data_IF_457695316014
#
_entry.id   IF_457695316014
#
_cell.length_a   1.000
_cell.length_b   1.000
_cell.length_c   1.000
_cell.angle_alpha   90.00
_cell.angle_beta   90.00
_cell.angle_gamma   90.00
#
_symmetry.space_group_name_H-M   'P 1'
#
loop_
_entity.id
_entity.type
_entity.pdbx_description
1 polymer ?
#
# COMPACT_ATOMS: atom_id res chain seq x y z
N UNK A 1 -3.17 -12.24 24.90
CA UNK A 1 -2.38 -11.86 23.62
C UNK A 1 -3.51 -11.27 22.38
N UNK A 2 -4.08 -11.40 22.34
CA UNK A 2 -5.49 -10.36 21.09
C UNK A 2 -4.65 -9.09 21.52
N UNK A 3 -5.15 -8.27 22.37
CA UNK A 3 -4.95 -7.08 22.26
C UNK A 3 -3.68 -6.54 22.24
N UNK A 4 -2.36 -7.26 22.05
CA UNK A 4 -0.93 -6.98 21.72
C UNK A 4 -1.08 -7.05 20.23
N UNK A 5 -1.62 -8.11 19.62
CA UNK A 5 -1.91 -8.43 18.12
C UNK A 5 -2.33 -7.11 17.46
N UNK A 6 -3.55 -6.88 17.97
CA UNK A 6 -4.30 -6.22 17.61
C UNK A 6 -4.17 -4.29 17.63
N UNK A 7 -3.23 -4.20 18.66
CA UNK A 7 -2.41 -3.24 18.66
C UNK A 7 -1.03 -3.04 17.91
N UNK A 8 -0.49 -3.89 17.41
CA UNK A 8 0.62 -4.40 16.59
C UNK A 8 0.17 -3.52 15.32
N UNK A 9 -0.67 -4.26 14.94
CA UNK A 9 -1.80 -4.18 13.78
C UNK A 9 -1.96 -3.06 13.24
N UNK A 10 -2.74 -2.18 14.14
CA UNK A 10 -2.99 -0.51 14.20
C UNK A 10 -2.29 0.13 14.11
N UNK A 11 -0.89 0.04 14.76
CA UNK A 11 -0.32 1.15 14.65
C UNK A 11 0.83 0.84 13.54
N UNK A 12 0.68 -0.81 12.89
CA UNK A 12 1.26 -0.69 11.57
C UNK A 12 0.21 -0.09 10.39
N UNK A 13 -0.69 -0.03 10.54
CA UNK A 13 -1.64 0.88 9.69
C UNK A 13 -1.83 2.32 9.79
N UNK A 14 -1.55 2.79 10.90
CA UNK A 14 -0.83 4.05 10.85
C UNK A 14 0.10 4.66 10.26
N UNK A 15 1.28 3.51 10.97
CA UNK A 15 2.87 3.72 9.47
C UNK A 15 2.54 3.82 8.49
N UNK A 16 1.59 2.91 7.59
CA UNK A 16 1.09 2.72 6.55
C UNK A 16 0.49 3.67 5.79
N UNK A 17 -0.30 4.58 6.64
CA UNK A 17 -1.10 5.81 6.39
C UNK A 17 -0.22 7.10 6.16
N UNK A 18 0.98 6.72 7.39
CA UNK A 18 1.83 7.80 7.35
C UNK A 18 3.18 7.80 5.72
N UNK A 19 3.31 6.27 5.67
CA UNK A 19 4.20 6.63 4.08
C UNK A 19 3.55 6.40 3.05
N UNK A 20 2.38 6.47 3.19
CA UNK A 20 1.68 6.72 1.88
C UNK A 20 1.56 8.99 1.73
N UNK A 21 1.36 8.71 2.74
CA UNK A 21 1.88 10.25 2.83
C UNK A 21 2.79 10.85 2.58
N UNK A 22 3.66 10.52 2.85
CA UNK A 22 4.99 10.66 2.42
C UNK A 22 5.34 10.36 1.62
N UNK A 23 5.61 9.31 0.67
CA UNK A 23 5.74 9.14 -0.56
C UNK A 23 4.79 9.87 -1.43
N UNK A 24 2.99 10.53 -1.50
CA UNK A 24 2.55 11.36 -2.11
C UNK A 24 3.50 12.82 -1.90
N UNK A 25 4.26 12.76 -0.83
CA UNK A 25 4.90 14.47 -0.72
C UNK A 25 6.00 14.71 -1.53
N UNK A 26 6.84 13.20 -1.58
CA UNK A 26 7.90 12.33 -2.33
C UNK A 26 7.36 13.09 -4.05
N UNK A 27 6.48 12.49 -4.04
CA UNK A 27 5.70 12.52 -5.86
C UNK A 27 5.35 13.65 -5.98
N UNK A 28 4.40 15.12 -5.14
CA UNK A 28 4.40 16.11 -5.31
C UNK A 28 5.35 16.89 -5.89
N UNK A 29 6.64 16.65 -4.93
CA UNK A 29 7.80 17.56 -4.88
C UNK A 29 8.25 17.27 -6.42
N UNK A 30 8.77 15.67 -6.83
CA UNK A 30 9.42 15.52 -8.03
C UNK A 30 9.17 15.33 -9.51
N UNK A 31 7.53 15.51 -9.43
CA UNK A 31 6.67 15.14 -10.45
C UNK A 31 6.03 16.68 -10.45
N UNK A 32 5.32 17.22 -10.55
CA UNK A 32 4.34 18.54 -10.19
C UNK A 32 5.30 19.01 -10.80
N UNK A 33 7.13 19.59 -10.53
CA UNK A 33 7.73 20.62 -11.37
C UNK A 33 7.53 20.16 -13.20
N UNK A 34 7.50 18.89 -13.50
CA UNK A 34 7.49 18.32 -14.83
C UNK A 34 6.12 18.33 -15.41
N UNK A 35 5.42 18.92 -14.38
CA UNK A 35 3.95 19.23 -15.21
C UNK A 35 4.34 20.96 -15.87
N UNK A 36 5.10 21.12 -15.13
CA UNK A 36 5.44 22.75 -15.25
C UNK A 36 6.49 23.10 -15.97
N UNK A 37 7.13 21.98 -16.46
CA UNK A 37 8.61 22.30 -17.60
C UNK A 37 9.63 22.79 -16.57
N UNK A 38 10.16 22.79 -15.47
CA UNK A 38 10.58 22.46 -14.45
C UNK A 38 11.69 21.53 -13.88
N UNK A 39 12.08 21.45 -12.90
CA UNK A 39 12.58 20.38 -11.79
C UNK A 39 13.08 20.91 -10.27
N UNK A 40 13.17 19.84 -9.57
CA UNK A 40 13.20 20.48 -7.87
C UNK A 40 14.39 20.24 -7.74
N UNK A 41 14.91 21.21 -7.28
CA UNK A 41 16.00 22.16 -6.73
C UNK A 41 16.11 22.38 -5.37
N UNK A 42 17.17 22.64 -4.91
CA UNK A 42 17.60 23.22 -3.37
C UNK A 42 17.03 22.55 -2.36
N UNK A 43 16.65 23.28 -1.06
CA UNK A 43 15.55 22.78 -0.07
C UNK A 43 14.42 21.96 -0.15
N UNK A 44 13.85 21.94 -1.35
CA UNK A 44 12.55 21.34 -1.64
C UNK A 44 13.15 19.93 -2.12
N UNK A 45 14.12 19.59 -2.76
CA UNK A 45 14.48 18.24 -3.31
C UNK A 45 15.17 17.66 -2.10
N UNK A 46 15.59 18.43 -1.14
CA UNK A 46 15.95 17.86 0.13
C UNK A 46 14.98 17.17 0.95
N UNK A 47 13.86 17.74 0.92
CA UNK A 47 12.92 17.65 1.59
C UNK A 47 11.88 16.69 0.77
N UNK A 48 12.37 16.57 -0.59
CA UNK A 48 11.58 15.53 -1.32
C UNK A 48 12.46 13.84 -0.65
N UNK A 49 13.79 14.30 -0.55
CA UNK A 49 14.31 12.78 -0.28
C UNK A 49 14.01 12.49 1.03
N UNK A 50 14.17 13.41 2.21
CA UNK A 50 13.77 12.75 3.39
C UNK A 50 12.63 12.56 3.29
N UNK A 51 11.32 12.81 2.66
CA UNK A 51 9.88 12.15 2.53
C UNK A 51 10.19 11.07 1.82
N UNK A 52 10.60 10.55 0.73
CA UNK A 52 10.53 8.86 0.48
C UNK A 52 11.53 8.32 1.21
N UNK A 53 12.63 8.72 1.78
CA UNK A 53 13.44 7.45 2.77
C UNK A 53 12.68 7.64 4.30
N UNK A 54 11.50 8.42 4.50
CA UNK A 54 10.26 8.41 5.73
C UNK A 54 9.51 7.16 4.99
N UNK A 55 9.07 7.50 3.93
CA UNK A 55 8.25 6.32 3.16
C UNK A 55 8.64 5.17 3.74
N UNK A 56 9.71 5.03 3.05
CA UNK A 56 10.59 3.40 3.17
C UNK A 56 10.90 2.98 4.75
N UNK A 57 11.00 3.51 5.55
CA UNK A 57 10.99 3.08 6.57
C UNK A 57 9.97 2.89 7.50
N UNK A 58 8.57 3.66 7.18
CA UNK A 58 7.39 3.87 7.82
C UNK A 58 6.54 2.27 7.22
N UNK A 59 6.60 2.29 6.15
CA UNK A 59 6.84 1.09 4.76
C UNK A 59 6.87 -0.47 5.57
N UNK A 60 8.44 -0.30 5.64
CA UNK A 60 8.85 -1.16 6.41
C UNK A 60 8.31 -1.69 7.93
N UNK A 61 8.20 -0.62 8.24
CA UNK A 61 8.07 -0.98 9.94
C UNK A 61 6.08 -1.33 10.23
N UNK A 62 5.73 -0.50 9.37
CA UNK A 62 3.99 -0.81 8.97
C UNK A 62 3.95 -1.83 8.88
N UNK A 63 4.63 -2.46 7.66
CA UNK A 63 4.22 -3.73 6.80
C UNK A 63 4.74 -4.67 8.01
N UNK A 64 5.90 -5.04 8.06
CA UNK A 64 6.37 -5.81 9.86
C UNK A 64 5.30 -5.57 11.00
N UNK A 65 4.72 -4.12 11.40
CA UNK A 65 3.61 -4.48 12.83
C UNK A 65 2.37 -5.03 12.00
N UNK A 66 1.95 -4.93 10.44
CA UNK A 66 0.58 -5.51 10.73
C UNK A 66 0.85 -6.63 10.52
N UNK A 67 1.52 -7.50 9.68
CA UNK A 67 2.17 -8.98 9.20
C UNK A 67 2.49 -9.66 10.92
N UNK A 68 3.35 -8.97 11.60
CA UNK A 68 3.62 -9.36 12.71
C UNK A 68 2.67 -10.00 13.31
N UNK A 69 1.44 -8.72 13.48
CA UNK A 69 0.07 -9.46 14.21
C UNK A 69 -0.51 -10.06 14.01
N UNK A 70 -0.78 -9.78 12.83
CA UNK A 70 -1.43 -11.05 12.26
C UNK A 70 -1.60 -12.62 12.29
N UNK A 71 0.07 -12.36 12.08
CA UNK A 71 0.24 -13.96 12.31
C UNK A 71 0.51 -14.60 13.86
N UNK A 72 0.01 -13.52 15.01
CA UNK A 72 -0.29 -14.25 16.09
C UNK A 72 -1.71 -14.37 16.63
N UNK A 73 -2.45 -14.18 15.23
CA UNK A 73 -3.82 -14.16 15.42
C UNK A 73 -3.99 -15.84 14.34
N UNK A 74 -3.42 -15.54 13.41
CA UNK A 74 -3.77 -16.59 12.41
C UNK A 74 -2.69 -18.30 12.50
N UNK A 75 -3.09 -18.95 11.90
CA UNK A 75 -2.20 -19.91 11.55
C UNK A 75 -1.07 -20.20 11.18
N UNK A 76 0.01 -20.97 11.20
CA UNK A 76 1.51 -20.62 11.34
C UNK A 76 1.51 -20.63 9.68
N UNK A 77 0.73 -21.30 8.81
CA UNK A 77 1.30 -21.59 7.09
C UNK A 77 0.79 -19.81 6.72
N UNK A 78 -0.05 -18.73 7.38
CA UNK A 78 -1.03 -17.67 6.82
C UNK A 78 -0.07 -16.91 6.26
N UNK A 79 1.02 -16.57 6.71
CA UNK A 79 2.30 -15.58 6.35
C UNK A 79 2.81 -16.03 4.87
N UNK A 80 3.39 -16.94 4.98
CA UNK A 80 3.90 -17.85 4.00
C UNK A 80 2.85 -17.95 2.77
N UNK A 81 1.40 -18.05 3.43
CA UNK A 81 0.57 -18.54 2.13
C UNK A 81 0.39 -17.32 1.45
N UNK A 82 0.46 -15.86 2.00
CA UNK A 82 0.30 -14.48 1.42
C UNK A 82 0.98 -14.17 0.40
N UNK A 83 2.53 -14.84 1.23
CA UNK A 83 3.74 -14.25 0.73
C UNK A 83 3.91 -14.84 -1.18
N UNK A 84 3.43 -16.06 -1.06
CA UNK A 84 3.92 -16.59 -1.90
C UNK A 84 2.90 -16.33 -3.23
N UNK A 85 1.52 -16.41 -2.61
CA UNK A 85 0.26 -16.17 -2.91
C UNK A 85 0.43 -14.65 -3.63
N UNK A 86 1.14 -13.89 -3.08
CA UNK A 86 1.38 -12.39 -3.65
C UNK A 86 2.32 -12.69 -4.89
N UNK A 87 3.39 -13.25 -4.14
CA UNK A 87 4.15 -13.63 -5.67
C UNK A 87 3.91 -13.77 -6.78
N UNK A 88 3.13 -14.99 -6.81
CA UNK A 88 2.77 -15.62 -8.27
C UNK A 88 1.59 -14.73 -8.76
N UNK A 89 0.89 -13.92 -7.56
CA UNK A 89 -0.17 -12.83 -8.27
C UNK A 89 0.89 -11.65 -9.50
N UNK A 90 1.88 -11.14 -8.62
CA UNK A 90 2.76 -10.88 -9.07
C UNK A 90 3.34 -10.60 -10.37
N UNK A 91 4.19 -12.20 -10.84
CA UNK A 91 4.27 -12.43 -12.01
C UNK A 91 3.48 -12.74 -12.98
N UNK A 92 1.96 -13.25 -12.66
CA UNK A 92 0.68 -13.73 -13.59
C UNK A 92 0.89 -11.87 -14.22
N UNK A 93 0.61 -10.78 -13.16
CA UNK A 93 0.25 -9.85 -13.23
C UNK A 93 1.22 -9.16 -14.79
N UNK A 94 2.34 -9.22 -14.46
CA UNK A 94 3.78 -8.70 -14.97
C UNK A 94 3.71 -9.57 -16.35
N UNK A 95 3.32 -10.30 -16.44
CA UNK A 95 3.47 -11.00 -17.69
C UNK A 95 2.24 -10.72 -18.23
N UNK A 96 1.00 -10.19 -18.03
CA UNK A 96 0.09 -10.08 -18.23
C UNK A 96 0.00 -8.35 -18.76
N UNK A 97 0.10 -7.49 -17.91
CA UNK A 97 0.71 -5.81 -18.26
C UNK A 97 1.67 -5.56 -19.53
N UNK A 98 2.81 -6.15 -19.51
CA UNK A 98 3.90 -6.41 -20.32
C UNK A 98 3.27 -6.87 -21.48
N UNK A 99 2.57 -7.92 -21.97
CA UNK A 99 2.49 -8.37 -23.28
C UNK A 99 1.04 -7.66 -23.34
N UNK A 100 0.24 -7.78 -22.99
CA UNK A 100 -1.12 -7.14 -23.66
C UNK A 100 -1.34 -5.44 -23.46
N UNK A 101 -0.57 -5.22 -22.78
CA UNK A 101 -0.37 -3.48 -22.58
C UNK A 101 1.27 -2.67 -22.27
N UNK A 102 1.74 -3.60 -22.97
CA UNK A 102 3.26 -2.90 -23.05
C UNK A 102 4.09 -2.12 -21.93
N UNK A 103 3.32 -2.67 -20.60
CA UNK A 103 3.91 -2.03 -19.59
C UNK A 103 5.31 -1.84 -19.59
N UNK A 104 6.38 -1.38 -19.25
CA UNK A 104 7.39 -1.55 -18.39
C UNK A 104 7.26 -1.96 -16.89
N UNK A 105 8.52 -2.76 -16.17
CA UNK A 105 8.05 -3.15 -15.04
C UNK A 105 8.59 -2.01 -14.22
N UNK A 106 7.45 -1.94 -13.31
CA UNK A 106 7.97 -0.67 -12.13
C UNK A 106 7.84 -1.36 -10.44
N UNK A 107 7.97 -0.38 -9.50
CA UNK A 107 8.22 -0.92 -8.28
C UNK A 107 6.70 -0.54 -7.63
N UNK A 108 5.84 -0.03 -8.69
CA UNK A 108 4.40 0.35 -8.28
C UNK A 108 3.29 -1.18 -8.70
N UNK A 109 3.96 -2.11 -8.96
CA UNK A 109 3.20 -3.27 -9.34
C UNK A 109 3.35 -4.12 -8.30
N UNK A 110 5.12 -4.00 -7.89
CA UNK A 110 5.35 -4.69 -6.75
C UNK A 110 4.39 -4.62 -5.37
N UNK A 111 4.79 -2.87 -4.91
CA UNK A 111 3.94 -2.30 -3.75
C UNK A 111 2.42 -2.67 -3.35
N UNK A 112 1.27 -2.70 -4.62
CA UNK A 112 0.20 -2.66 -4.44
C UNK A 112 -0.14 -3.78 -4.29
N UNK A 113 0.69 -4.86 -5.13
CA UNK A 113 0.62 -6.51 -4.92
C UNK A 113 1.24 -7.27 -3.56
N UNK A 114 1.81 -6.83 -2.88
CA UNK A 114 2.09 -6.84 -1.63
C UNK A 114 1.16 -5.99 -0.80
N UNK A 115 0.69 -4.76 -1.03
CA UNK A 115 0.11 -4.67 -0.05
C UNK A 115 -1.20 -5.18 -0.28
N UNK A 116 -1.82 -5.58 -1.34
CA UNK A 116 -3.13 -6.35 -1.33
C UNK A 116 -2.80 -8.08 -0.65
N UNK A 117 -1.46 -8.19 -0.83
CA UNK A 117 -1.21 -9.33 0.30
C UNK A 117 -1.55 -9.39 1.23
N UNK A 118 -0.20 -8.13 2.36
CA UNK A 118 -0.58 -8.27 4.01
C UNK A 118 -1.94 -7.90 4.10
N UNK A 119 -3.05 -6.81 3.51
CA UNK A 119 -4.32 -6.62 3.85
C UNK A 119 -4.96 -8.22 3.86
N UNK A 120 -5.03 -8.85 2.96
CA UNK A 120 -5.78 -10.14 2.38
C UNK A 120 -5.38 -10.81 3.83
N UNK A 121 -3.66 -10.92 4.85
CA UNK A 121 -3.51 -11.68 5.51
C UNK A 121 -3.90 -11.03 7.12
N UNK A 122 -4.26 -9.73 6.74
CA UNK A 122 -5.04 -8.89 8.31
C UNK A 122 -6.26 -9.62 8.25
N UNK A 123 -6.92 -9.68 6.88
CA UNK A 123 -8.44 -10.15 6.73
C UNK A 123 -8.83 -11.04 7.89
N UNK A 124 -7.91 -11.99 7.25
CA UNK A 124 -8.00 -13.36 7.55
C UNK A 124 -7.81 -13.53 8.95
N UNK A 125 -6.61 -12.80 9.10
CA UNK A 125 -6.22 -13.06 10.96
C UNK A 125 -7.32 -12.38 11.87
N UNK A 126 -8.26 -11.03 11.44
CA UNK A 126 -9.19 -10.34 12.02
C UNK A 126 -10.75 -11.48 11.96
N UNK A 127 -10.87 -12.30 10.87
CA UNK A 127 -12.08 -13.41 10.95
C UNK A 127 -11.37 -14.50 11.67
N UNK A 128 -10.52 -14.72 11.93
CA UNK A 128 -10.24 -15.84 12.56
C UNK A 128 -10.23 -15.44 14.23
N UNK A 129 -10.10 -14.19 14.43
CA UNK A 129 -9.89 -13.81 15.91
C UNK A 129 -11.59 -13.18 16.22
N UNK A 130 -12.40 -13.58 15.27
CA UNK A 130 -13.91 -13.39 15.58
C UNK A 130 -14.66 -12.27 14.93
N UNK A 131 -13.90 -11.12 14.44
CA UNK A 131 -13.96 -9.86 13.56
C UNK A 131 -14.04 -10.28 12.47
N UNK A 132 -15.38 -10.57 11.78
CA UNK A 132 -15.91 -10.49 11.35
C UNK A 132 -16.33 -9.52 9.85
N UNK A 133 -16.71 -8.36 11.09
CA UNK A 133 -17.24 -6.89 10.02
C UNK A 133 -16.21 -6.54 9.93
N UNK A 134 -14.82 -6.25 10.54
CA UNK A 134 -13.70 -5.61 10.52
C UNK A 134 -12.87 -6.20 9.21
N UNK A 135 -12.93 -7.65 9.59
CA UNK A 135 -12.15 -8.70 8.74
C UNK A 135 -12.62 -8.51 6.89
N UNK A 136 -14.24 -8.52 7.00
CA UNK A 136 -15.04 -8.37 5.35
C UNK A 136 -14.80 -6.93 4.91
N UNK A 137 -14.74 -5.62 5.85
CA UNK A 137 -14.34 -4.03 5.67
C UNK A 137 -12.78 -4.09 5.03
N UNK A 138 -11.76 -4.47 5.63
CA UNK A 138 -10.33 -4.57 5.03
C UNK A 138 -10.29 -5.36 3.71
N UNK A 139 -10.89 -6.66 3.86
CA UNK A 139 -11.14 -7.44 2.22
C UNK A 139 -11.90 -6.80 1.08
N UNK A 140 -12.84 -5.82 1.05
CA UNK A 140 -13.29 -4.78 0.30
C UNK A 140 -12.73 -4.19 -0.46
N UNK A 141 -11.87 -2.99 0.94
CA UNK A 141 -10.81 -2.02 1.09
C UNK A 141 -9.62 -2.19 0.30
N UNK A 142 -9.25 -3.16 0.39
CA UNK A 142 -8.03 -3.91 0.14
C UNK A 142 -8.06 -4.32 -1.48
N UNK A 143 -9.52 -5.14 -2.10
CA UNK A 143 -9.98 -4.94 -3.53
C UNK A 143 -10.24 -4.32 -3.89
N UNK A 144 -10.92 -3.00 -3.51
CA UNK A 144 -10.74 -1.46 -4.12
C UNK A 144 -9.79 -0.86 -4.45
N UNK A 145 -8.85 -1.13 -3.51
CA UNK A 145 -7.64 0.02 -3.38
C UNK A 145 -6.79 -0.60 -4.85
N UNK A 146 -6.57 -1.95 -4.66
CA UNK A 146 -5.59 -2.79 -5.77
C UNK A 146 -6.30 -2.42 -7.41
N UNK A 147 -7.46 -2.46 -7.35
CA UNK A 147 -8.75 -2.59 -8.46
C UNK A 147 -8.19 -1.35 -8.86
N UNK A 148 -8.28 0.09 -8.43
CA UNK A 148 -7.80 1.67 -8.48
C UNK A 148 -6.64 1.80 -9.39
N UNK A 149 -5.42 0.62 -8.06
CA UNK A 149 -3.94 1.30 -8.23
C UNK A 149 -3.57 0.41 -9.49
N UNK A 150 -4.25 -0.57 -9.92
CA UNK A 150 -3.95 -2.06 -11.50
C UNK A 150 -4.50 -0.96 -12.52
N UNK A 151 -5.90 0.05 -12.42
CA UNK A 151 -6.34 0.92 -13.36
C UNK A 151 -5.51 1.72 -13.81
N UNK A 152 -4.93 2.55 -13.05
CA UNK A 152 -3.88 3.87 -12.99
C UNK A 152 -2.47 2.98 -13.79
N UNK A 153 -1.91 1.75 -12.68
CA UNK A 153 -1.46 1.54 -13.31
C UNK A 153 -1.31 1.09 -14.74
N UNK A 154 -2.17 0.67 -15.23
CA UNK A 154 -2.46 0.13 -16.84
C UNK A 154 -2.37 1.47 -17.68
N UNK A 155 -2.72 2.62 -17.10
CA UNK A 155 -2.89 3.94 -17.97
C UNK A 155 -2.32 4.61 -18.09
N UNK A 156 -1.47 5.24 -16.95
CA UNK A 156 -0.33 6.17 -16.45
C UNK A 156 0.14 6.57 -17.89
N UNK A 157 1.22 5.75 -18.62
CA UNK A 157 2.08 5.95 -19.79
C UNK A 157 1.25 6.17 -20.91
N UNK A 158 -0.22 6.06 -21.11
CA UNK A 158 -0.56 6.68 -22.14
C UNK A 158 -1.36 8.15 -21.51
N UNK A 159 -1.02 8.74 -20.79
CA UNK A 159 -1.93 9.99 -20.36
C UNK A 159 -0.95 11.18 -20.34
N UNK A 160 -1.36 12.17 -20.72
CA UNK A 160 -0.53 13.71 -20.31
C UNK A 160 -0.48 13.71 -19.60
N UNK A 161 0.80 15.00 -19.31
CA UNK A 161 1.38 14.88 -18.37
C UNK A 161 1.08 15.35 -16.98
N UNK A 162 -0.32 16.14 -16.85
CA UNK A 162 -0.99 16.64 -15.76
C UNK A 162 -2.08 15.35 -15.11
N UNK A 163 -2.16 14.18 -15.95
CA UNK A 163 -3.26 13.62 -15.91
C UNK A 163 -2.31 12.40 -15.57
N UNK A 164 -1.29 12.18 -16.04
CA UNK A 164 -0.37 11.02 -15.30
C UNK A 164 0.03 11.33 -13.85
N UNK A 165 0.31 12.98 -13.97
CA UNK A 165 0.46 13.13 -12.37
C UNK A 165 -0.26 12.96 -11.66
N UNK A 166 -1.73 13.18 -11.49
CA UNK A 166 -3.02 12.55 -10.55
C UNK A 166 -2.96 10.89 -10.59
N UNK A 167 -3.02 10.87 -11.96
CA UNK A 167 -2.98 9.22 -11.44
C UNK A 167 -1.88 8.27 -10.69
N UNK A 168 -0.43 9.20 -10.79
CA UNK A 168 -0.08 8.47 -9.53
C UNK A 168 -0.30 8.81 -8.49
N UNK A 169 -1.32 9.79 -8.31
CA UNK A 169 -1.43 10.45 -6.75
C UNK A 169 -2.75 9.54 -6.21
N UNK A 170 -3.52 8.76 -7.25
CA UNK A 170 -4.65 8.36 -6.84
C UNK A 170 -4.33 6.89 -6.16
N UNK A 171 -3.79 6.12 -6.58
CA UNK A 171 -3.14 5.17 -5.54
C UNK A 171 -2.75 5.27 -4.29
N UNK A 172 -1.95 5.99 -4.35
CA UNK A 172 -1.19 6.46 -2.57
C UNK A 172 -2.11 6.65 -1.86
N UNK A 173 -3.00 8.05 -2.66
CA UNK A 173 -3.79 8.94 -1.20
C UNK A 173 -4.92 7.49 -1.14
N UNK A 174 -5.78 7.13 -1.62
CA UNK A 174 -6.64 5.79 -1.68
C UNK A 174 -6.28 4.67 -0.45
N UNK A 175 -4.55 4.22 -0.84
CA UNK A 175 -4.02 3.34 -0.06
C UNK A 175 -3.71 3.76 0.97
N UNK A 176 -3.73 5.46 1.22
CA UNK A 176 -3.45 5.86 2.83
C UNK A 176 -4.72 6.10 3.66
N UNK A 177 -5.33 6.43 2.65
CA UNK A 177 -6.90 6.57 3.71
C UNK A 177 -7.76 5.32 3.98
N UNK A 178 -7.15 4.42 3.05
CA UNK A 178 -7.67 2.77 3.73
C UNK A 178 -7.10 2.25 4.91
N UNK A 179 -5.64 2.40 4.83
CA UNK A 179 -4.99 2.52 5.97
C UNK A 179 -4.92 3.32 7.09
N UNK A 180 -5.94 4.65 7.17
CA UNK A 180 -6.13 5.19 8.17
C UNK A 180 -7.56 4.29 8.66
N UNK A 181 -8.11 4.31 7.95
CA UNK A 181 -9.59 3.80 7.95
C UNK A 181 -9.49 2.87 8.81
N UNK A 182 -8.99 1.32 8.43
CA UNK A 182 -8.61 0.19 8.77
C UNK A 182 -8.19 0.63 10.48
N UNK A 183 -6.81 1.81 10.71
CA UNK A 183 -6.26 1.57 11.82
C UNK A 183 -7.68 2.40 12.65
N UNK A 184 -7.93 2.64 12.19
CA UNK A 184 -9.19 3.59 12.98
C UNK A 184 -10.31 2.47 13.24
N UNK A 185 -10.39 1.42 12.66
CA UNK A 185 -11.51 0.13 12.94
C UNK A 185 -10.90 -1.05 13.80
N UNK A 186 -9.66 -0.76 13.78
CA UNK A 186 -9.17 -2.21 15.06
C UNK A 186 -9.07 -1.77 16.08
N UNK A 187 -10.22 -2.17 16.72
CA UNK A 187 -10.64 -2.29 18.28
C UNK A 187 -9.16 -1.62 19.29
N UNK A 188 -9.05 -1.08 20.30
CA UNK A 188 -8.18 -0.92 21.16
C UNK A 188 -8.74 -1.65 22.21
N UNK A 189 -8.38 -3.07 21.85
CA UNK A 189 -8.39 -4.02 23.07
C UNK A 189 -7.76 -3.72 24.65
N UNK A 190 -7.77 -3.32 25.07
CA UNK A 190 -7.76 -2.83 27.27
C UNK A 190 -8.10 -3.86 27.16
#
# INVERSE_FOLDING_TARGET
MGGIAFEQMRQGHWLMAACCALYLTWWAIFFWPKVCGGSAHGALRVVGIAAILGAVVCGLLGASGVCGGAARLAAAWAPWGFALGSAALYFVLLAVTQRAFQRQPTTELVLFVAWLGMEAFCALALGCAGEAGAATLVALLAVAGFAVSLVCYVLYYRLGALASFVDGCVPLALIGVVSAVVAGCIAVVG
#
